data_IF_524242310373
#
_entry.id   IF_524242310373
#
_cell.length_a   1.000
_cell.length_b   1.000
_cell.length_c   1.000
_cell.angle_alpha   90.00
_cell.angle_beta   90.00
_cell.angle_gamma   90.00
#
_symmetry.space_group_name_H-M   'P 1'
#
loop_
_entity.id
_entity.type
_entity.pdbx_description
1 polymer ?
#
# COMPACT_ATOMS: atom_id res chain seq x y z
N UNK A 1 -1.03 0.68 -16.29
CA UNK A 1 -0.75 0.12 -14.71
C UNK A 1 -2.03 -0.40 -13.88
N UNK A 2 -2.85 0.29 -13.53
CA UNK A 2 -4.45 0.23 -13.22
C UNK A 2 -4.71 -1.07 -14.04
N UNK A 3 -5.05 -0.88 -15.25
CA UNK A 3 -5.89 -1.41 -16.27
C UNK A 3 -4.77 -2.91 -16.52
N UNK A 4 -3.59 -3.17 -15.68
CA UNK A 4 -2.92 -4.65 -16.41
C UNK A 4 -3.10 -5.16 -14.71
N UNK A 5 -3.02 -4.48 -13.68
CA UNK A 5 -3.50 -4.79 -12.41
C UNK A 5 -5.17 -5.35 -12.71
N UNK A 6 -5.98 -4.95 -13.60
CA UNK A 6 -7.18 -5.61 -13.05
C UNK A 6 -7.38 -6.78 -14.24
N UNK A 7 -6.45 -6.89 -15.76
CA UNK A 7 -6.65 -7.95 -15.92
C UNK A 7 -5.76 -9.25 -15.64
N UNK A 8 -4.63 -9.07 -14.92
CA UNK A 8 -3.82 -9.97 -13.96
C UNK A 8 -4.36 -10.27 -12.96
N UNK A 9 -5.61 -9.92 -12.48
CA UNK A 9 -6.37 -10.15 -11.03
C UNK A 9 -5.50 -9.78 -9.70
N UNK A 10 -4.58 -8.60 -10.15
CA UNK A 10 -3.95 -8.38 -9.24
C UNK A 10 -4.29 -7.14 -7.89
N UNK A 11 -4.95 -7.25 -6.90
CA UNK A 11 -5.51 -6.23 -5.72
C UNK A 11 -4.47 -5.12 -5.89
N UNK A 12 -4.55 -4.12 -5.88
CA UNK A 12 -4.29 -2.60 -5.73
C UNK A 12 -4.87 -2.26 -4.08
N UNK A 13 -3.72 -2.25 -3.11
CA UNK A 13 -4.34 -1.94 -2.00
C UNK A 13 -3.90 -0.35 -1.53
N UNK A 14 -3.57 0.19 -2.28
CA UNK A 14 -3.22 2.18 -1.88
C UNK A 14 -2.66 2.52 -3.30
N UNK A 15 -3.44 3.48 -3.14
CA UNK A 15 -2.67 4.15 -4.37
C UNK A 15 -2.45 5.61 -4.58
N UNK A 16 -1.25 6.00 -4.64
CA UNK A 16 -0.37 7.58 -3.99
C UNK A 16 -0.96 8.04 -5.48
N UNK A 17 -1.01 9.39 -5.08
CA UNK A 17 -1.25 10.66 -6.76
C UNK A 17 0.15 10.88 -7.15
N UNK A 18 0.74 11.11 -7.83
CA UNK A 18 1.92 11.54 -8.47
C UNK A 18 2.05 13.53 -7.80
N UNK A 19 3.08 13.50 -6.67
CA UNK A 19 3.06 14.83 -6.09
C UNK A 19 4.95 14.75 -5.79
N UNK A 20 4.97 15.72 -6.29
CA UNK A 20 6.28 16.39 -6.35
C UNK A 20 6.82 16.42 -4.53
N UNK A 21 6.02 16.67 -4.09
CA UNK A 21 6.23 16.86 -2.76
C UNK A 21 7.02 15.05 -1.88
N UNK A 22 6.10 14.56 -2.54
CA UNK A 22 6.67 13.29 -1.95
C UNK A 22 7.50 12.63 -2.78
N UNK A 23 8.14 13.40 -4.09
CA UNK A 23 9.42 13.07 -4.59
C UNK A 23 10.37 13.55 -3.80
N UNK A 24 10.28 14.91 -2.88
CA UNK A 24 11.43 15.64 -2.44
C UNK A 24 11.45 14.87 -1.20
N UNK A 25 10.25 14.49 -0.33
CA UNK A 25 10.30 13.55 0.80
C UNK A 25 11.48 12.45 0.91
N UNK A 26 11.31 11.53 -0.20
CA UNK A 26 12.17 10.21 -0.74
C UNK A 26 13.42 10.62 -0.88
N UNK A 27 14.00 11.93 -1.67
CA UNK A 27 14.94 12.25 -2.17
C UNK A 27 16.28 12.50 -0.59
N UNK A 28 15.53 12.93 -0.09
CA UNK A 28 15.79 13.31 1.52
C UNK A 28 15.74 12.01 2.49
N UNK A 29 15.76 11.09 2.13
CA UNK A 29 15.18 9.99 3.11
C UNK A 29 14.42 10.34 4.11
N UNK A 30 13.53 11.04 4.00
CA UNK A 30 12.24 11.03 4.51
C UNK A 30 11.15 10.25 4.41
N UNK A 31 10.80 9.80 5.45
CA UNK A 31 9.45 8.73 4.83
C UNK A 31 8.14 9.35 4.50
N UNK A 32 7.12 8.88 3.91
CA UNK A 32 5.59 9.40 3.73
C UNK A 32 4.96 10.01 4.74
N UNK A 33 5.07 8.55 5.60
CA UNK A 33 3.98 9.51 7.15
C UNK A 33 4.63 10.34 8.13
N UNK A 34 6.14 10.49 7.97
CA UNK A 34 7.07 11.76 8.56
C UNK A 34 6.43 13.13 7.88
N UNK A 35 7.03 12.91 6.83
CA UNK A 35 6.99 14.03 5.66
C UNK A 35 5.04 14.80 5.35
N UNK A 36 4.40 13.25 5.70
CA UNK A 36 3.33 14.03 5.18
C UNK A 36 1.98 12.89 6.09
N UNK A 37 1.73 13.65 7.50
CA UNK A 37 0.97 12.67 8.41
C UNK A 37 -0.28 12.24 8.40
N UNK A 38 -0.78 12.86 7.29
CA UNK A 38 -2.44 12.31 6.58
C UNK A 38 -2.33 10.56 6.49
N UNK A 39 -1.19 10.88 5.90
CA UNK A 39 -0.86 9.00 5.11
C UNK A 39 -1.19 7.77 6.43
N UNK A 40 -0.64 8.35 7.52
CA UNK A 40 -0.22 7.59 8.61
C UNK A 40 -1.54 6.00 8.75
N UNK A 41 -3.04 6.89 8.48
CA UNK A 41 -3.93 6.29 8.47
C UNK A 41 -4.08 4.89 7.61
N UNK A 42 -3.54 5.72 6.28
CA UNK A 42 -3.88 5.06 4.65
C UNK A 42 -3.07 3.51 4.90
N UNK A 43 -2.02 3.96 5.69
CA UNK A 43 -0.34 2.84 5.67
C UNK A 43 -0.93 1.56 6.63
N UNK A 44 -1.70 2.36 8.19
CA UNK A 44 -2.13 1.93 8.66
C UNK A 44 -3.23 0.27 8.30
N UNK A 45 -4.07 1.03 7.55
CA UNK A 45 -4.79 0.24 6.99
C UNK A 45 -4.49 -0.50 5.62
N UNK A 46 -3.75 -0.42 5.35
CA UNK A 46 -2.88 -1.16 3.88
C UNK A 46 -1.63 -2.24 4.64
N UNK A 47 -1.60 -2.10 6.13
CA UNK A 47 -1.23 -3.21 6.93
C UNK A 47 -1.89 -4.06 7.06
N UNK A 48 -3.34 -3.76 7.65
CA UNK A 48 -4.17 -4.48 8.47
C UNK A 48 -4.46 -5.36 7.16
N UNK A 49 -4.98 -4.99 5.91
CA UNK A 49 -5.33 -5.61 4.16
C UNK A 49 -4.47 -6.91 4.26
N UNK A 50 -3.09 -6.28 4.28
CA UNK A 50 -1.96 -7.34 4.24
C UNK A 50 -2.31 -8.72 5.06
N UNK A 51 -2.39 -8.34 6.06
CA UNK A 51 -2.37 -9.50 7.29
C UNK A 51 -3.85 -10.24 7.06
N UNK A 52 -4.53 -9.59 6.49
CA UNK A 52 -6.16 -10.09 6.72
C UNK A 52 -5.71 -11.03 4.99
N UNK A 53 -5.12 -10.77 4.08
CA UNK A 53 -4.62 -11.58 2.92
C UNK A 53 -3.87 -12.77 3.18
N UNK A 54 -3.30 -12.49 4.52
CA UNK A 54 -1.81 -13.68 4.75
C UNK A 54 -2.71 -14.80 5.43
N UNK A 55 -3.33 -14.45 6.59
CA UNK A 55 -4.36 -15.06 7.32
C UNK A 55 -4.97 -15.84 6.40
N UNK A 56 -5.68 -15.60 5.70
CA UNK A 56 -6.97 -16.07 4.77
C UNK A 56 -5.73 -16.80 4.12
N UNK A 57 -4.97 -16.77 3.52
CA UNK A 57 -3.85 -17.51 2.33
C UNK A 57 -3.02 -18.99 3.31
N UNK A 58 -3.07 -18.59 5.00
CA UNK A 58 -2.80 -19.48 5.88
C UNK A 58 -3.98 -20.80 5.77
N UNK A 59 -5.08 -20.12 6.03
CA UNK A 59 -6.18 -20.57 6.41
C UNK A 59 -6.57 -21.43 5.28
N UNK A 60 -6.49 -20.94 4.00
CA UNK A 60 -6.82 -21.71 2.66
C UNK A 60 -5.65 -23.15 2.15
N UNK A 61 -4.02 -22.79 2.94
CA UNK A 61 -3.27 -24.24 2.89
C UNK A 61 -3.34 -25.19 3.92
N UNK A 62 -4.64 -25.29 4.88
CA UNK A 62 -4.60 -25.83 5.79
C UNK A 62 -6.04 -27.01 6.18
N UNK A 63 -6.73 -26.69 4.45
CA UNK A 63 -8.02 -27.61 4.27
C UNK A 63 -7.44 -28.16 3.19
#
# INVERSE_FOLDING_TARGET
MEEYCLKENIPVLLTILMDTEIARLYSRGITLVEGMPQWKESFLRLFDKVRELVDERSRCLER
#
